data_IF_701021622713
#
_entry.id   IF_701021622713
#
_cell.length_a   1.000
_cell.length_b   1.000
_cell.length_c   1.000
_cell.angle_alpha   90.00
_cell.angle_beta   90.00
_cell.angle_gamma   90.00
#
_symmetry.space_group_name_H-M   'P 1'
#
loop_
_entity.id
_entity.type
_entity.pdbx_description
1 polymer ?
#
# COMPACT_ATOMS: atom_id res chain seq x y z
N UNK A 1 -18.76 -8.32 -5.13
CA UNK A 1 -18.27 -8.52 -6.42
C UNK A 1 -17.11 -9.27 -5.71
N UNK A 2 -17.39 -10.58 -6.33
CA UNK A 2 -15.69 -11.20 -5.86
C UNK A 2 -14.75 -11.00 -6.13
N UNK A 3 -13.24 -10.42 -5.47
CA UNK A 3 -12.25 -10.17 -6.36
C UNK A 3 -11.34 -11.64 -6.75
N UNK A 4 -11.01 -12.14 -8.05
CA UNK A 4 -10.04 -13.12 -8.30
C UNK A 4 -9.15 -13.14 -7.03
N UNK A 5 -8.15 -14.50 -6.67
CA UNK A 5 -7.16 -14.51 -5.65
C UNK A 5 -6.11 -13.87 -6.65
N UNK A 6 -5.27 -13.79 -5.41
CA UNK A 6 -4.37 -12.60 -5.14
C UNK A 6 -3.01 -13.36 -5.95
N UNK A 7 -3.26 -14.56 -6.18
CA UNK A 7 -2.20 -15.44 -6.81
C UNK A 7 -2.10 -15.38 -8.65
N UNK A 8 -2.66 -14.51 -9.36
CA UNK A 8 -3.08 -14.48 -10.31
C UNK A 8 -2.39 -13.14 -10.71
N UNK A 9 -2.30 -12.36 -9.86
CA UNK A 9 -1.62 -10.93 -10.34
C UNK A 9 0.04 -10.82 -9.61
N UNK A 10 0.17 -11.63 -8.62
CA UNK A 10 1.74 -11.51 -7.39
C UNK A 10 2.87 -11.48 -8.53
N UNK A 11 2.83 -12.22 -9.88
CA UNK A 11 4.19 -11.91 -10.40
C UNK A 11 4.30 -11.10 -11.48
N UNK A 12 5.72 -10.32 -11.32
CA UNK A 12 5.66 -9.50 -12.50
C UNK A 12 5.98 -9.53 -13.75
N UNK A 13 5.79 -10.21 -14.47
CA UNK A 13 5.90 -11.19 -15.92
C UNK A 13 4.90 -10.19 -17.12
N UNK A 14 4.09 -9.15 -16.71
CA UNK A 14 3.64 -8.43 -17.59
C UNK A 14 4.28 -7.28 -18.05
N UNK A 15 3.99 -6.35 -19.11
CA UNK A 15 4.52 -4.98 -19.33
C UNK A 15 3.54 -4.32 -18.36
N UNK A 16 4.16 -2.76 -18.08
CA UNK A 16 3.40 -2.07 -16.90
C UNK A 16 2.14 -1.21 -17.73
N UNK A 17 0.77 -1.07 -17.03
CA UNK A 17 0.03 -0.71 -17.60
C UNK A 17 -0.71 0.49 -16.76
N UNK A 18 -0.01 1.84 -17.15
CA UNK A 18 -0.03 2.90 -15.87
C UNK A 18 -0.51 4.21 -16.61
N UNK A 19 -0.29 4.29 -17.78
CA UNK A 19 -0.62 5.25 -19.03
C UNK A 19 -2.14 5.62 -19.01
N UNK A 20 -2.51 6.71 -17.67
CA UNK A 20 -4.31 7.08 -17.47
C UNK A 20 -4.78 7.72 -18.84
N UNK A 21 -4.17 8.24 -19.71
CA UNK A 21 -4.19 9.85 -20.54
C UNK A 21 -4.58 8.40 -21.68
N UNK A 22 -4.35 7.16 -21.55
CA UNK A 22 -5.13 6.16 -23.06
C UNK A 22 -5.68 4.78 -22.31
N UNK A 23 -5.76 5.29 -21.19
CA UNK A 23 -6.80 4.07 -20.12
C UNK A 23 -8.04 4.88 -19.98
N UNK A 24 -9.11 4.82 -20.76
CA UNK A 24 -10.76 4.91 -20.27
C UNK A 24 -11.17 4.28 -19.10
N UNK A 25 -11.83 4.62 -18.53
CA UNK A 25 -12.44 3.95 -17.18
C UNK A 25 -11.27 3.14 -16.03
N UNK A 26 -10.45 3.74 -15.72
CA UNK A 26 -9.92 3.00 -14.70
C UNK A 26 -9.57 3.53 -13.64
N UNK A 27 -10.05 2.34 -12.96
CA UNK A 27 -10.53 2.71 -10.96
C UNK A 27 -9.83 3.54 -10.29
N UNK A 28 -10.28 4.67 -9.89
CA UNK A 28 -9.37 5.32 -8.70
C UNK A 28 -9.07 4.45 -7.31
N UNK A 29 -7.57 4.72 -7.08
CA UNK A 29 -7.22 4.35 -5.96
C UNK A 29 -7.88 4.18 -4.49
N UNK A 30 -7.95 2.80 -4.09
CA UNK A 30 -8.80 3.29 -2.65
C UNK A 30 -7.88 3.15 -1.37
N UNK A 31 -6.61 3.30 -1.47
CA UNK A 31 -5.84 3.64 -0.49
C UNK A 31 -5.21 5.03 -0.82
N UNK A 32 -5.64 6.77 0.60
CA UNK A 32 -5.58 7.37 0.25
C UNK A 32 -4.48 7.70 1.28
N UNK A 33 -4.75 7.71 2.27
CA UNK A 33 -3.78 7.89 3.15
C UNK A 33 -2.37 7.33 3.13
N UNK A 34 -1.23 7.75 3.04
CA UNK A 34 -0.33 6.96 3.27
C UNK A 34 0.90 7.43 4.60
N UNK A 35 0.51 8.28 5.06
CA UNK A 35 1.14 8.56 7.04
C UNK A 35 0.62 8.95 7.57
N UNK A 36 0.91 8.26 8.80
CA UNK A 36 0.06 8.05 9.93
C UNK A 36 0.77 8.36 10.66
N UNK A 37 0.72 8.73 12.14
CA UNK A 37 1.36 9.22 13.89
C UNK A 37 0.88 10.55 13.70
N UNK A 38 2.53 10.53 14.17
CA UNK A 38 2.95 12.31 13.70
C UNK A 38 3.96 12.32 12.77
N UNK A 39 3.89 13.07 11.77
CA UNK A 39 4.57 12.88 10.69
C UNK A 39 5.42 13.79 10.81
N UNK A 40 5.29 14.91 12.02
CA UNK A 40 6.39 16.18 12.31
C UNK A 40 7.34 15.78 13.53
N UNK A 41 6.91 13.99 14.20
CA UNK A 41 7.71 14.05 15.39
C UNK A 41 9.21 13.77 14.74
N UNK A 42 9.99 13.92 15.56
CA UNK A 42 11.97 14.02 15.71
C UNK A 42 12.07 12.35 16.63
N UNK A 43 12.18 11.00 15.68
CA UNK A 43 12.44 9.68 16.10
C UNK A 43 13.46 9.21 16.02
N UNK A 44 14.28 8.74 17.15
CA UNK A 44 15.95 8.30 16.95
C UNK A 44 15.78 6.79 16.21
N UNK A 45 14.82 6.16 15.91
CA UNK A 45 15.04 4.63 15.18
C UNK A 45 14.34 4.73 14.37
N UNK A 46 14.38 3.95 12.93
CA UNK A 46 13.61 3.85 11.68
C UNK A 46 13.82 2.01 11.49
N UNK A 47 12.39 1.77 11.39
CA UNK A 47 12.15 0.15 10.60
C UNK A 47 11.60 0.03 9.55
N UNK A 48 12.45 -0.18 8.61
CA UNK A 48 12.04 -0.71 6.95
C UNK A 48 11.82 -1.99 6.67
N UNK A 49 10.61 -2.48 6.25
CA UNK A 49 10.20 -3.55 5.49
C UNK A 49 10.61 -3.76 3.80
N UNK A 50 11.42 -4.40 3.55
CA UNK A 50 11.43 -5.15 2.39
C UNK A 50 11.22 -6.40 1.70
N UNK A 51 10.82 -6.22 0.32
CA UNK A 51 10.50 -7.58 -0.12
C UNK A 51 11.36 -8.33 -0.46
N UNK A 52 11.11 -9.62 -0.01
CA UNK A 52 12.58 -10.47 -1.08
C UNK A 52 12.38 -10.43 -1.83
N UNK A 53 11.34 -11.14 -2.72
CA UNK A 53 10.94 -11.13 -4.03
C UNK A 53 10.28 -9.78 -4.80
N UNK A 54 10.68 -9.93 -5.99
CA UNK A 54 9.90 -8.78 -7.07
C UNK A 54 8.55 -9.24 -7.16
N UNK A 55 7.22 -8.54 -6.60
CA UNK A 55 5.71 -8.97 -6.20
C UNK A 55 4.91 -8.01 -7.18
N UNK A 56 3.70 -8.28 -7.50
CA UNK A 56 2.95 -6.61 -7.30
C UNK A 56 1.71 -6.57 -6.02
N UNK A 57 1.98 -6.33 -5.35
CA UNK A 57 1.26 -5.54 -4.01
C UNK A 57 -0.21 -4.99 -4.60
N UNK A 58 -1.07 -5.53 -4.17
CA UNK A 58 -2.70 -4.55 -4.54
C UNK A 58 -3.46 -4.12 -3.52
N UNK A 59 -3.45 -3.01 -3.63
CA UNK A 59 -4.08 -1.96 -3.20
C UNK A 59 -5.49 -1.84 -1.73
N UNK A 60 -5.70 -3.22 -2.12
CA UNK A 60 -6.78 -4.03 -0.96
C UNK A 60 -5.54 -4.70 0.63
N UNK A 61 -4.73 -5.08 0.14
CA UNK A 61 -3.85 -5.54 0.89
C UNK A 61 -3.22 -4.51 1.55
N UNK A 62 -2.25 -3.56 0.76
CA UNK A 62 -1.93 -1.78 1.52
C UNK A 62 -3.24 -1.36 2.49
N UNK A 63 -4.41 -1.72 1.80
CA UNK A 63 -5.16 -0.78 2.77
C UNK A 63 -5.70 -1.52 4.26
N UNK A 64 -6.05 -2.78 4.06
CA UNK A 64 -5.65 -3.28 5.09
C UNK A 64 -4.48 -4.03 6.09
N UNK A 65 -3.57 -3.94 5.66
CA UNK A 65 -2.37 -3.57 6.46
C UNK A 65 -2.06 -2.37 7.16
N UNK A 66 -2.05 -1.47 6.38
CA UNK A 66 -2.40 0.36 6.63
C UNK A 66 -3.20 -0.20 8.25
N UNK A 67 -4.78 -0.29 7.75
CA UNK A 67 -5.67 -0.33 9.26
C UNK A 67 -5.48 -1.27 10.01
N UNK A 68 -4.75 -2.39 10.19
CA UNK A 68 -3.95 -3.22 10.92
C UNK A 68 -2.86 -2.63 11.66
N UNK A 69 -1.96 -2.20 11.17
CA UNK A 69 -0.38 -1.35 11.92
C UNK A 69 -1.52 -0.02 12.51
N UNK A 70 -1.95 0.86 11.82
CA UNK A 70 -2.71 1.72 12.63
C UNK A 70 -3.35 1.38 13.92
N UNK A 71 -4.01 0.48 14.05
CA UNK A 71 -5.24 -0.18 14.99
C UNK A 71 -3.55 -0.55 15.81
N UNK A 72 -2.67 -1.16 16.24
CA UNK A 72 -1.70 -2.05 17.12
C UNK A 72 -1.13 -0.79 17.26
N UNK A 73 -0.30 0.07 16.53
CA UNK A 73 0.28 1.20 16.85
C UNK A 73 -0.40 2.01 18.04
N UNK A 74 -1.36 2.67 17.38
CA UNK A 74 -2.68 3.11 18.38
C UNK A 74 -2.59 2.97 19.84
N UNK A 75 -2.81 1.53 19.75
CA UNK A 75 -3.07 1.05 21.20
C UNK A 75 -1.96 0.52 21.76
N UNK A 76 -0.90 0.40 21.13
CA UNK A 76 0.23 0.01 21.94
C UNK A 76 1.54 0.76 22.65
N UNK A 77 1.48 1.87 21.41
CA UNK A 77 2.84 2.85 21.48
C UNK A 77 1.74 4.44 21.73
N UNK A 78 0.62 4.42 21.12
CA UNK A 78 0.17 6.11 21.37
C UNK A 78 -0.08 6.45 19.82
N UNK A 79 -0.62 7.54 19.70
CA UNK A 79 -0.90 8.34 17.98
C UNK A 79 0.44 9.18 18.11
N UNK A 80 0.46 9.73 19.33
CA UNK A 80 1.86 10.95 18.99
C UNK A 80 3.23 10.24 19.04
N UNK A 81 3.15 9.57 19.13
CA UNK A 81 4.38 8.34 19.53
C UNK A 81 5.36 7.37 18.40
N UNK A 82 4.93 7.39 17.02
CA UNK A 82 5.19 6.68 16.04
C UNK A 82 4.99 7.86 14.87
N UNK A 83 5.72 7.61 14.20
CA UNK A 83 5.09 7.91 12.26
C UNK A 83 5.72 6.78 11.82
N UNK A 84 4.45 6.32 10.49
CA UNK A 84 4.95 5.19 9.53
C UNK A 84 4.45 6.04 8.42
N UNK A 85 4.75 5.29 7.85
CA UNK A 85 4.78 5.72 6.00
C UNK A 85 4.57 4.34 5.08
N UNK A 86 3.76 4.26 4.19
CA UNK A 86 3.67 3.68 2.95
C UNK A 86 4.38 4.09 1.93
N UNK A 87 5.15 3.71 1.48
CA UNK A 87 6.21 4.25 0.66
C UNK A 87 5.69 3.92 -0.66
N UNK A 88 4.80 2.53 -1.10
CA UNK A 88 4.43 2.19 -2.57
C UNK A 88 3.22 2.84 -2.35
N UNK A 89 2.62 2.99 -4.11
CA UNK A 89 1.48 3.59 -4.93
C UNK A 89 1.59 2.41 -5.81
N UNK A 90 0.03 1.65 -5.70
CA UNK A 90 -0.58 1.46 -6.56
C UNK A 90 -0.93 2.07 -8.05
N UNK A 91 0.68 1.71 -9.12
CA UNK A 91 0.53 2.01 -9.91
C UNK A 91 -0.02 1.83 -11.50
N UNK A 92 0.00 0.01 -11.23
CA UNK A 92 -0.50 -0.70 -12.03
C UNK A 92 -1.64 -1.03 -12.69
N UNK A 93 -2.44 -0.84 -13.33
CA UNK A 93 -4.04 -1.08 -13.47
C UNK A 93 -4.31 -2.56 -13.85
N UNK A 94 -4.70 -3.17 -13.33
CA UNK A 94 -5.31 -5.18 -13.57
C UNK A 94 -6.71 -4.70 -14.55
N UNK A 95 -6.55 -5.65 -15.65
CA UNK A 95 -7.70 -5.94 -16.15
C UNK A 95 -8.18 -7.32 -15.99
N UNK A 96 -9.79 -7.83 -16.47
CA UNK A 96 -10.19 -8.78 -16.52
C UNK A 96 -11.00 -8.80 -18.14
#
# INVERSE_FOLDING_TARGET
>A
MALRPAKIDRYVDKPAYTRREYIRGAPGPRITIFDMGNPSGDFEFEVSLHTAEPVQIRQNALEAARTQLNRFLTKNVGRSNFHYKIRVYPFQILRE
#
